data_IF_175867841236
#
_entry.id   IF_175867841236
#
_cell.length_a   1.000
_cell.length_b   1.000
_cell.length_c   1.000
_cell.angle_alpha   90.00
_cell.angle_beta   90.00
_cell.angle_gamma   90.00
#
_symmetry.space_group_name_H-M   'P 1'
#
loop_
_entity.id
_entity.type
_entity.pdbx_description
1 polymer ?
#
# COMPACT_ATOMS: atom_id res chain seq x y z
N UNK A 1 -12.78 -21.29 3.28
CA UNK A 1 -11.61 -21.29 3.44
C UNK A 1 -11.15 -19.77 3.04
N UNK A 2 -10.23 -18.82 3.62
CA UNK A 2 -9.83 -17.90 3.54
C UNK A 2 -8.60 -17.56 2.62
N UNK A 3 -9.12 -17.02 1.41
CA UNK A 3 -8.15 -16.54 0.71
C UNK A 3 -8.48 -15.06 0.22
N UNK A 4 -6.89 -14.35 -0.05
CA UNK A 4 -6.57 -13.51 -0.56
C UNK A 4 -6.96 -12.91 -1.67
N UNK A 5 -7.12 -12.31 -2.66
CA UNK A 5 -7.27 -11.38 -4.19
C UNK A 5 -6.50 -10.20 -3.90
N UNK A 6 -5.91 -9.91 -5.24
CA UNK A 6 -5.33 -8.27 -5.66
C UNK A 6 -5.77 -8.48 -6.94
N UNK A 7 -6.46 -7.27 -7.13
CA UNK A 7 -6.75 -6.75 -8.66
C UNK A 7 -6.80 -5.72 -9.10
N UNK A 8 -6.68 -4.92 -10.22
CA UNK A 8 -6.31 -3.86 -10.61
C UNK A 8 -7.92 -2.87 -10.90
N UNK A 9 -8.09 -2.32 -10.01
CA UNK A 9 -9.70 -1.11 -9.94
C UNK A 9 -9.77 -0.11 -11.54
N UNK A 10 -10.77 0.00 -12.07
CA UNK A 10 -10.78 1.27 -13.05
C UNK A 10 -12.09 1.91 -12.08
N UNK A 11 -11.60 3.50 -11.20
CA UNK A 11 -11.47 4.12 -10.74
C UNK A 11 -12.85 5.20 -11.65
N UNK A 12 -13.74 5.62 -11.24
CA UNK A 12 -14.48 6.98 -11.78
C UNK A 12 -13.31 8.51 -11.46
N UNK A 13 -13.07 9.60 -12.15
CA UNK A 13 -12.42 10.40 -11.60
C UNK A 13 -12.51 11.06 -10.15
N UNK A 14 -14.27 10.84 -10.02
CA UNK A 14 -14.55 11.23 -8.68
C UNK A 14 -13.98 10.05 -7.88
N UNK A 15 -14.19 8.79 -8.01
CA UNK A 15 -13.68 8.30 -6.90
C UNK A 15 -12.01 7.81 -6.93
N UNK A 16 -11.44 8.19 -7.57
CA UNK A 16 -9.83 8.49 -7.41
C UNK A 16 -9.80 9.62 -6.32
N UNK A 17 -10.46 10.93 -6.75
CA UNK A 17 -10.00 11.62 -5.92
C UNK A 17 -10.56 11.21 -4.17
N UNK A 18 -11.98 10.59 -4.02
CA UNK A 18 -12.22 10.31 -2.93
C UNK A 18 -11.44 9.30 -2.16
N UNK A 19 -10.34 8.22 -3.04
CA UNK A 19 -9.54 7.50 -2.65
C UNK A 19 -8.41 8.26 -1.87
N UNK A 20 -7.31 9.08 -3.21
CA UNK A 20 -6.61 9.75 -2.80
C UNK A 20 -6.61 10.47 -1.45
N UNK A 21 -7.39 11.08 -1.28
CA UNK A 21 -8.04 12.12 -0.34
C UNK A 21 -8.04 11.43 0.99
N UNK A 22 -9.05 10.20 0.69
CA UNK A 22 -9.01 9.33 1.99
C UNK A 22 -7.63 8.57 2.37
N UNK A 23 -6.84 8.29 1.85
CA UNK A 23 -5.83 7.74 1.94
C UNK A 23 -4.41 9.28 2.35
N UNK A 24 -5.07 10.48 1.74
CA UNK A 24 -4.46 11.21 2.71
C UNK A 24 -4.82 11.78 4.40
N UNK A 25 -5.96 11.62 4.16
CA UNK A 25 -6.77 11.43 5.60
C UNK A 25 -6.07 10.59 6.67
N UNK A 26 -6.02 9.29 6.56
CA UNK A 26 -5.37 8.58 7.25
C UNK A 26 -4.22 8.23 7.22
N UNK A 27 -3.49 8.56 6.53
CA UNK A 27 -2.02 9.10 6.25
C UNK A 27 -1.56 10.19 7.92
N UNK A 28 -2.27 11.04 7.66
CA UNK A 28 -2.29 12.58 8.72
C UNK A 28 -2.74 11.78 9.88
N UNK A 29 -3.98 10.89 10.13
CA UNK A 29 -4.31 10.82 11.25
C UNK A 29 -3.19 9.41 11.45
N UNK A 30 -2.72 8.56 11.41
CA UNK A 30 -1.52 7.97 11.45
C UNK A 30 -0.32 8.60 12.24
N UNK A 31 -0.48 9.94 11.79
CA UNK A 31 0.90 10.63 11.96
C UNK A 31 0.55 11.28 13.06
N UNK A 32 -0.47 12.08 13.09
CA UNK A 32 -0.89 12.83 14.52
C UNK A 32 -0.80 12.02 15.74
N UNK A 33 -1.07 10.63 15.43
CA UNK A 33 -1.02 9.51 16.41
C UNK A 33 0.33 9.44 16.89
N UNK A 34 0.95 9.25 16.27
CA UNK A 34 2.51 8.99 16.13
C UNK A 34 2.60 10.04 17.02
N UNK A 35 2.62 11.36 16.20
CA UNK A 35 3.46 12.59 17.75
C UNK A 35 3.00 12.65 18.20
N UNK A 36 1.89 12.28 18.61
CA UNK A 36 1.04 12.75 19.88
C UNK A 36 1.79 11.64 21.26
N UNK A 37 2.10 10.35 20.69
CA UNK A 37 2.29 9.23 21.46
C UNK A 37 3.90 9.35 21.96
N UNK A 38 4.75 9.62 20.71
CA UNK A 38 6.24 10.54 20.35
C UNK A 38 6.36 11.57 21.67
N UNK A 39 5.37 12.30 21.64
CA UNK A 39 5.64 13.37 22.42
C UNK A 39 5.24 12.97 24.03
N UNK A 40 4.53 12.62 24.30
CA UNK A 40 4.18 11.84 25.90
C UNK A 40 5.25 10.75 26.38
N UNK A 41 5.95 10.00 25.40
CA UNK A 41 6.81 8.96 25.05
C UNK A 41 8.38 9.89 26.08
N UNK A 42 8.59 10.97 25.25
CA UNK A 42 9.58 11.37 25.92
C UNK A 42 9.17 12.36 26.91
N UNK A 43 8.10 12.47 27.48
CA UNK A 43 8.03 13.68 28.81
C UNK A 43 8.13 12.36 29.97
N UNK A 44 7.84 11.42 29.66
CA UNK A 44 7.83 10.19 30.63
C UNK A 44 9.44 9.83 30.96
N UNK A 45 10.07 9.37 29.45
CA UNK A 45 11.99 8.94 29.72
C UNK A 45 12.77 10.40 30.34
N UNK A 46 11.93 11.78 30.04
CA UNK A 46 12.61 12.85 30.92
C UNK A 46 11.89 12.86 32.75
N UNK A 47 11.40 12.01 32.91
CA UNK A 47 10.46 12.52 34.67
C UNK A 47 9.94 13.42 34.43
N UNK A 48 9.25 13.77 33.64
CA UNK A 48 7.81 15.04 33.62
C UNK A 48 6.89 14.41 33.97
N UNK A 49 6.30 13.18 33.47
CA UNK A 49 5.27 12.67 33.88
C UNK A 49 5.43 11.99 34.89
N UNK A 50 4.59 11.39 36.33
CA UNK A 50 4.41 10.88 37.09
C UNK A 50 4.07 9.38 36.35
N UNK A 51 4.58 8.01 37.20
CA UNK A 51 4.35 6.87 37.14
C UNK A 51 2.54 6.56 37.24
N UNK A 52 1.65 7.35 37.50
CA UNK A 52 0.47 7.35 37.34
C UNK A 52 -0.38 8.01 36.22
N UNK A 53 0.49 8.78 35.47
CA UNK A 53 -0.22 10.03 34.70
C UNK A 53 -0.19 8.79 33.32
N UNK A 54 -1.10 8.64 32.79
CA UNK A 54 -1.03 8.31 30.66
C UNK A 54 0.35 8.61 30.34
N UNK A 55 1.21 7.84 30.26
CA UNK A 55 2.93 8.20 29.13
C UNK A 55 2.13 7.15 27.86
N UNK A 56 1.01 6.92 27.49
CA UNK A 56 0.86 6.33 25.89
C UNK A 56 -0.70 6.41 25.70
N UNK A 57 -1.39 6.77 24.67
CA UNK A 57 -2.91 7.04 24.70
C UNK A 57 -3.12 6.01 23.76
N UNK A 58 -4.48 5.04 23.64
CA UNK A 58 -4.92 4.03 23.03
C UNK A 58 -5.18 4.61 21.93
N UNK A 59 -5.53 3.95 20.73
CA UNK A 59 -5.86 4.36 19.58
C UNK A 59 -7.47 4.76 19.61
N UNK A 60 -8.43 3.90 20.78
CA UNK A 60 -9.64 4.43 21.14
C UNK A 60 -9.80 5.63 21.38
N UNK A 61 -8.84 6.33 22.70
CA UNK A 61 -9.06 7.76 22.90
C UNK A 61 -8.54 8.56 22.11
N UNK A 62 -8.07 8.14 21.34
CA UNK A 62 -7.20 8.94 20.53
C UNK A 62 -8.35 9.65 19.00
N UNK A 63 -9.12 8.33 18.98
CA UNK A 63 -10.42 8.50 17.90
C UNK A 63 -11.49 9.26 18.53
N UNK A 64 -11.69 9.21 19.89
CA UNK A 64 -12.47 9.99 20.42
C UNK A 64 -12.02 11.60 20.19
N UNK A 65 -10.84 11.68 20.65
CA UNK A 65 -9.87 13.42 20.45
C UNK A 65 -10.14 13.70 19.32
N UNK A 66 -10.22 12.97 18.10
CA UNK A 66 -10.47 13.14 16.60
C UNK A 66 -12.02 13.42 16.22
N UNK A 67 -13.07 12.72 16.98
CA UNK A 67 -14.47 13.22 16.73
C UNK A 67 -15.12 14.28 18.08
N UNK A 68 -14.31 14.34 18.74
CA UNK A 68 -14.64 15.56 19.77
C UNK A 68 -14.54 16.84 19.47
N UNK A 69 -12.95 16.62 19.23
CA UNK A 69 -12.14 18.31 18.87
C UNK A 69 -11.70 18.54 17.66
N UNK A 70 -10.78 17.24 16.61
CA UNK A 70 -9.98 17.50 15.56
C UNK A 70 -10.65 17.92 14.30
N UNK A 71 -11.67 16.99 14.39
CA UNK A 71 -12.68 16.98 13.35
C UNK A 71 -13.56 18.54 13.20
N UNK A 72 -13.63 19.20 14.56
CA UNK A 72 -14.43 20.63 14.36
C UNK A 72 -13.23 21.19 13.76
N UNK A 73 -11.80 21.77 14.32
CA UNK A 73 -10.80 22.25 13.89
C UNK A 73 -10.76 21.98 12.10
N UNK A 74 -10.79 20.71 11.81
CA UNK A 74 -10.36 20.38 10.54
C UNK A 74 -11.41 18.96 9.64
N UNK A 75 -12.22 20.23 8.91
CA UNK A 75 -13.50 19.22 8.63
C UNK A 75 -13.33 18.31 7.46
N UNK A 76 -12.22 18.13 7.08
CA UNK A 76 -11.53 17.58 5.72
C UNK A 76 -11.55 16.45 6.28
N UNK A 77 -10.95 16.02 7.65
CA UNK A 77 -10.81 14.84 8.16
C UNK A 77 -12.14 13.46 7.80
N UNK A 78 -13.45 14.49 7.59
CA UNK A 78 -14.40 13.49 6.93
C UNK A 78 -14.78 13.11 5.66
N UNK A 79 -13.83 13.60 5.15
CA UNK A 79 -13.83 13.41 3.39
C UNK A 79 -13.23 11.75 3.40
N UNK A 80 -12.62 10.93 4.66
CA UNK A 80 -12.03 9.58 4.74
C UNK A 80 -13.53 8.72 5.84
N UNK A 81 -14.22 7.90 5.46
CA UNK A 81 -15.04 6.84 6.60
C UNK A 81 -14.26 6.97 7.73
N UNK A 82 -15.08 6.69 8.67
CA UNK A 82 -15.11 6.67 9.95
C UNK A 82 -14.10 4.76 10.09
N UNK A 83 -14.50 4.32 10.04
CA UNK A 83 -13.78 3.10 9.58
C UNK A 83 -12.46 2.84 9.61
N UNK A 84 -12.16 3.08 7.88
CA UNK A 84 -10.97 3.92 7.49
C UNK A 84 -9.72 4.46 8.58
N UNK A 85 -10.38 5.42 9.13
CA UNK A 85 -10.06 6.87 9.83
C UNK A 85 -9.62 5.57 11.69
N UNK A 86 -10.39 4.71 12.18
CA UNK A 86 -10.01 4.21 12.77
C UNK A 86 -9.43 3.14 12.81
N UNK A 87 -9.07 2.46 11.72
CA UNK A 87 -8.20 1.65 11.51
C UNK A 87 -6.88 2.49 11.35
N UNK A 88 -6.42 3.50 10.42
CA UNK A 88 -5.29 4.17 10.72
C UNK A 88 -4.86 4.02 11.99
N UNK A 89 -5.53 4.97 13.07
CA UNK A 89 -5.19 4.68 14.58
C UNK A 89 -4.72 3.39 14.94
N UNK A 90 -5.40 2.43 14.77
CA UNK A 90 -4.86 1.07 15.39
C UNK A 90 -3.49 0.31 14.26
N UNK A 91 -3.85 1.09 13.52
CA UNK A 91 -1.90 0.26 12.97
C UNK A 91 -1.15 1.54 13.50
N UNK A 92 -1.52 2.64 13.41
CA UNK A 92 -0.35 2.98 14.30
C UNK A 92 -0.20 2.73 15.99
N UNK A 93 -0.79 2.24 17.25
CA UNK A 93 -0.76 1.89 18.40
C UNK A 93 -0.64 0.55 17.64
N UNK A 94 -0.68 -0.57 17.13
CA UNK A 94 0.25 -1.48 16.71
C UNK A 94 1.56 -1.14 16.29
N UNK A 95 2.02 -0.17 16.02
CA UNK A 95 3.75 0.24 15.62
C UNK A 95 4.23 0.26 16.92
N UNK A 96 3.49 1.31 17.42
CA UNK A 96 4.28 1.13 18.79
C UNK A 96 4.26 -0.03 20.21
N UNK A 97 2.97 -1.11 20.14
CA UNK A 97 2.59 -2.50 20.69
C UNK A 97 4.23 -3.12 20.37
N UNK A 98 4.35 -3.43 18.70
CA UNK A 98 5.81 -3.85 18.34
C UNK A 98 7.07 -3.03 18.54
N UNK A 99 7.02 -2.00 18.81
CA UNK A 99 8.38 -1.53 19.72
C UNK A 99 8.58 -1.55 20.91
N UNK A 100 7.74 -1.71 22.21
CA UNK A 100 7.65 -1.97 22.82
C UNK A 100 7.82 -3.70 23.21
N UNK A 101 7.18 -4.18 22.63
CA UNK A 101 7.77 -5.63 22.96
C UNK A 101 9.04 -6.30 22.02
N UNK A 102 10.06 -5.11 21.57
CA UNK A 102 11.25 -5.31 20.79
C UNK A 102 11.27 -6.03 19.66
N UNK A 103 10.30 -5.88 19.01
CA UNK A 103 9.77 -6.78 17.50
C UNK A 103 10.17 -5.62 16.44
N UNK A 104 10.39 -4.40 16.72
CA UNK A 104 10.37 -3.61 15.73
C UNK A 104 11.29 -2.38 16.69
N UNK A 105 11.66 -1.33 15.56
CA UNK A 105 12.26 -0.08 15.44
C UNK A 105 11.41 1.07 16.08
N UNK A 106 11.69 2.11 16.71
CA UNK A 106 10.57 3.55 16.55
C UNK A 106 9.79 3.32 15.76
N UNK A 107 8.37 4.01 15.80
CA UNK A 107 7.49 4.16 14.62
C UNK A 107 7.80 5.64 13.75
N UNK A 108 8.10 4.67 12.52
CA UNK A 108 8.34 6.44 11.97
C UNK A 108 6.92 6.63 10.99
N UNK A 109 7.02 8.07 10.88
CA UNK A 109 6.09 9.02 10.43
C UNK A 109 6.65 8.31 8.98
N UNK A 110 4.70 8.45 8.09
CA UNK A 110 4.26 7.92 6.97
C UNK A 110 4.65 9.09 5.66
N UNK A 111 5.41 9.24 4.78
CA UNK A 111 5.59 10.05 3.64
C UNK A 111 4.89 9.76 2.54
N UNK A 112 4.51 10.76 1.76
CA UNK A 112 3.56 10.86 0.20
C UNK A 112 4.27 9.97 -0.46
N UNK A 113 5.51 10.36 -0.59
CA UNK A 113 6.29 9.70 -1.08
C UNK A 113 6.44 8.09 -1.37
N UNK A 114 6.24 7.71 -0.32
CA UNK A 114 6.50 6.34 -0.08
C UNK A 114 5.09 5.29 -0.45
N UNK A 115 3.73 5.90 -0.26
CA UNK A 115 2.46 5.60 -1.06
C UNK A 115 2.37 4.41 0.25
N UNK A 116 2.44 4.04 1.37
CA UNK A 116 2.75 3.06 2.10
C UNK A 116 1.19 2.95 2.73
N UNK A 117 0.71 4.08 2.55
CA UNK A 117 -0.90 4.18 3.64
C UNK A 117 -1.77 3.37 2.29
N UNK A 118 -2.32 2.31 2.48
CA UNK A 118 -3.46 1.91 2.30
C UNK A 118 -4.93 1.89 2.78
N UNK A 119 -5.54 2.47 1.97
CA UNK A 119 -7.24 2.59 2.63
C UNK A 119 -7.99 1.00 2.97
N UNK A 120 -8.04 1.17 4.05
CA UNK A 120 -8.40 -0.33 4.64
C UNK A 120 -10.34 -0.03 5.11
N UNK A 121 -10.83 -0.99 4.17
CA UNK A 121 -12.61 -0.96 4.16
C UNK A 121 -12.87 -2.41 5.08
N UNK A 122 -13.22 -2.80 6.49
CA UNK A 122 -14.20 -3.49 7.13
C UNK A 122 -15.34 -4.07 6.65
N UNK A 123 -15.52 -4.86 6.46
CA UNK A 123 -17.18 -5.76 6.22
C UNK A 123 -17.74 -5.12 7.92
N UNK A 124 -19.02 -4.22 7.37
CA UNK A 124 -19.43 -3.84 8.61
C UNK A 124 -20.99 -4.28 8.63
N UNK A 125 -21.54 -4.12 7.61
CA UNK A 125 -23.24 -4.20 6.93
C UNK A 125 -22.88 -5.56 5.78
N UNK A 126 -24.33 -6.22 5.69
CA UNK A 126 -24.63 -7.23 4.16
C UNK A 126 -25.00 -6.30 3.07
N UNK A 127 -23.90 -6.21 2.27
CA UNK A 127 -24.00 -5.65 0.70
C UNK A 127 -22.89 -4.73 1.11
N UNK A 128 -21.63 -4.43 2.19
CA UNK A 128 -20.53 -3.54 2.37
C UNK A 128 -19.58 -3.78 1.15
N UNK A 129 -19.54 -5.06 0.55
CA UNK A 129 -18.82 -5.69 -0.36
C UNK A 129 -19.78 -6.96 -1.02
N UNK A 130 -19.47 -6.67 -2.67
CA UNK A 130 -20.32 -7.77 -3.15
C UNK A 130 -19.51 -7.90 -4.30
N UNK A 131 -18.94 -8.96 -5.23
CA UNK A 131 -18.25 -9.52 -6.18
C UNK A 131 -19.68 -9.44 -7.18
N UNK A 132 -19.19 -8.91 -8.06
CA UNK A 132 -19.71 -9.00 -9.74
C UNK A 132 -18.73 -9.52 -10.71
N UNK A 133 -18.51 -9.97 -12.11
CA UNK A 133 -17.81 -10.43 -13.18
C UNK A 133 -17.07 -8.57 -13.16
N UNK A 134 -17.61 -7.89 -13.90
CA UNK A 134 -16.97 -6.66 -14.27
C UNK A 134 -16.80 -5.51 -12.79
N UNK A 135 -17.64 -5.32 -11.67
CA UNK A 135 -17.18 -4.80 -10.43
C UNK A 135 -17.25 -5.18 -9.38
N UNK A 136 -17.00 -4.69 -8.52
CA UNK A 136 -16.91 -4.54 -7.28
C UNK A 136 -17.53 -3.49 -6.09
N UNK A 137 -18.43 -3.96 -5.03
CA UNK A 137 -18.88 -2.83 -4.03
C UNK A 137 -18.09 -2.69 -3.34
N UNK A 138 -17.58 -1.17 -3.23
CA UNK A 138 -16.43 -0.91 -1.58
C UNK A 138 -17.47 0.42 -1.02
N UNK A 139 -17.03 -0.34 0.31
CA UNK A 139 -18.20 0.98 1.30
C UNK A 139 -17.45 2.25 1.11
N UNK A 140 -18.40 3.10 0.84
CA UNK A 140 -18.16 4.68 1.03
C UNK A 140 -17.60 4.83 -0.63
N UNK A 141 -16.91 4.27 -1.52
CA UNK A 141 -16.46 4.13 -2.50
C UNK A 141 -17.79 3.83 -3.85
N UNK A 142 -18.93 2.99 -3.51
CA UNK A 142 -20.11 2.57 -4.17
C UNK A 142 -19.61 1.51 -5.55
N UNK A 143 -20.12 1.24 -6.42
CA UNK A 143 -19.94 0.84 -7.67
C UNK A 143 -18.38 0.88 -7.91
N UNK A 144 -17.29 -0.17 -7.93
CA UNK A 144 -15.86 0.19 -8.84
C UNK A 144 -15.59 -0.91 -9.91
N UNK A 145 -15.26 -0.56 -11.25
CA UNK A 145 -14.99 -1.33 -12.20
C UNK A 145 -13.65 -2.17 -12.43
N UNK A 146 -14.06 -3.44 -12.20
CA UNK A 146 -12.52 -4.18 -12.33
C UNK A 146 -12.05 -3.91 -13.70
N UNK A 147 -10.39 -4.10 -13.77
CA UNK A 147 -9.64 -4.15 -15.15
C UNK A 147 -9.77 -5.86 -15.32
N UNK A 148 -9.74 -7.01 -14.66
CA UNK A 148 -9.49 -8.28 -14.70
C UNK A 148 -11.36 -8.65 -14.64
N UNK A 149 -11.75 -9.40 -15.40
CA UNK A 149 -13.11 -9.64 -15.31
C UNK A 149 -12.75 -11.38 -14.97
N UNK A 150 -13.66 -11.74 -14.23
CA UNK A 150 -14.08 -13.32 -13.23
C UNK A 150 -12.75 -13.47 -12.93
N UNK A 151 -11.62 -12.65 -12.42
CA UNK A 151 -10.92 -13.10 -11.42
C UNK A 151 -10.98 -12.90 -10.18
N UNK A 152 -12.30 -12.09 -9.67
CA UNK A 152 -12.79 -12.13 -8.15
C UNK A 152 -13.89 -13.29 -8.10
N UNK A 153 -14.34 -14.29 -7.65
CA UNK A 153 -14.89 -15.14 -7.25
C UNK A 153 -16.64 -14.47 -7.11
N UNK A 154 -17.52 -14.50 -7.93
CA UNK A 154 -18.51 -13.85 -7.54
C UNK A 154 -19.35 -14.14 -6.70
N UNK A 155 -20.24 -13.77 -6.13
CA UNK A 155 -21.04 -13.79 -5.55
C UNK A 155 -20.18 -14.27 -4.28
N UNK A 156 -19.34 -14.32 -3.99
CA UNK A 156 -18.34 -14.84 -2.44
C UNK A 156 -17.93 -14.01 -1.29
N UNK A 157 -18.22 -14.48 -0.39
CA UNK A 157 -18.15 -13.87 1.41
C UNK A 157 -16.94 -13.13 1.50
N UNK A 158 -17.22 -11.90 1.09
CA UNK A 158 -15.71 -10.67 1.49
C UNK A 158 -15.78 -10.38 3.14
N UNK A 159 -14.81 -10.75 3.69
CA UNK A 159 -14.45 -10.44 5.05
C UNK A 159 -13.83 -9.12 5.26
N UNK A 160 -13.26 -8.60 4.46
CA UNK A 160 -12.49 -7.01 4.43
C UNK A 160 -11.93 -6.58 2.99
N UNK A 161 -11.16 -5.43 2.90
CA UNK A 161 -10.70 -5.22 1.64
C UNK A 161 -9.83 -4.24 2.22
N UNK A 162 -8.51 -3.93 1.51
CA UNK A 162 -7.86 -2.45 1.11
C UNK A 162 -8.44 -2.34 -0.35
N UNK A 163 -7.68 -0.69 0.03
CA UNK A 163 -7.87 0.20 -1.50
C UNK A 163 -6.19 0.46 -1.40
N UNK A 164 -5.24 0.33 -2.68
CA UNK A 164 -3.75 0.83 -2.99
C UNK A 164 -3.78 1.61 -3.98
N UNK A 165 -2.93 2.88 -4.21
CA UNK A 165 -2.90 3.83 -5.49
C UNK A 165 -1.14 3.31 -5.13
N UNK A 166 -0.91 3.15 -6.27
CA UNK A 166 1.07 2.22 -6.96
C UNK A 166 0.95 3.15 -8.52
N UNK A 167 2.28 3.49 -8.04
CA UNK A 167 2.99 3.88 -9.40
C UNK A 167 1.58 3.95 -10.78
N UNK A 168 0.93 4.86 -10.33
CA UNK A 168 -0.67 6.11 -11.23
C UNK A 168 -1.27 5.09 -11.10
N UNK A 169 -1.21 3.92 -10.47
CA UNK A 169 -2.61 2.76 -10.59
C UNK A 169 -3.50 2.33 -9.60
N UNK A 170 -4.89 2.15 -9.43
CA UNK A 170 -5.79 1.62 -8.51
C UNK A 170 -5.62 0.20 -8.72
N UNK A 171 -5.12 -0.22 -7.03
CA UNK A 171 -5.36 -2.20 -6.89
C UNK A 171 -6.51 -1.75 -5.68
N UNK A 172 -6.97 -3.04 -5.95
CA UNK A 172 -7.60 -3.39 -4.57
C UNK A 172 -7.49 -4.99 -4.18
N UNK A 173 -7.32 -5.50 -2.98
CA UNK A 173 -7.11 -6.13 -2.31
C UNK A 173 -8.03 -6.76 -1.30
N UNK A 174 -9.22 -7.89 -1.47
CA UNK A 174 -10.25 -8.20 -0.48
C UNK A 174 -9.72 -9.82 0.09
N UNK A 175 -9.86 -9.59 1.11
CA UNK A 175 -10.20 -11.57 1.64
C UNK A 175 -11.66 -12.10 1.49
N UNK A 176 -11.42 -13.10 0.88
CA UNK A 176 -12.70 -13.69 0.89
C UNK A 176 -12.81 -15.50 1.34
N UNK A 177 -13.99 -15.11 1.88
CA UNK A 177 -14.41 -16.66 2.47
C UNK A 177 -15.39 -17.49 1.80
N UNK A 178 -14.15 -18.70 0.86
CA UNK A 178 -14.63 -19.29 -0.46
C UNK A 178 -14.87 -20.67 0.68
N UNK A 179 -15.95 -20.93 0.20
CA UNK A 179 -17.09 -22.68 0.89
C UNK A 179 -16.11 -23.30 -0.25
N UNK A 180 -15.81 -24.48 0.52
CA UNK A 180 -15.43 -25.74 -0.37
C UNK A 180 -16.06 -26.06 -1.17
N UNK A 181 -17.39 -25.74 -1.50
CA UNK A 181 -18.31 -26.54 -2.27
C UNK A 181 -18.43 -25.53 -3.56
N UNK A 182 -18.06 -24.65 -3.01
CA UNK A 182 -18.57 -23.15 -3.98
C UNK A 182 -18.06 -23.78 -5.57
N UNK A 183 -18.90 -23.33 -6.33
CA UNK A 183 -18.78 -23.17 -8.02
C UNK A 183 -17.26 -22.86 -8.27
N UNK A 184 -16.82 -21.68 -7.85
CA UNK A 184 -15.44 -21.28 -8.19
C UNK A 184 -14.30 -22.42 -8.16
N UNK A 185 -14.63 -23.16 -6.98
CA UNK A 185 -13.53 -24.55 -6.73
C UNK A 185 -13.83 -25.46 -7.61
N UNK A 186 -14.70 -25.50 -7.88
CA UNK A 186 -15.23 -26.76 -9.09
C UNK A 186 -15.01 -25.93 -10.59
N UNK A 187 -15.14 -24.56 -10.76
CA UNK A 187 -14.18 -24.76 -12.13
C UNK A 187 -13.24 -24.50 -12.06
N UNK A 188 -11.94 -23.98 -10.84
CA UNK A 188 -10.91 -24.10 -10.43
C UNK A 188 -10.50 -25.44 -10.48
N UNK A 189 -11.06 -26.69 -10.07
CA UNK A 189 -10.60 -27.96 -10.16
C UNK A 189 -10.72 -28.73 -11.81
N UNK A 190 -12.44 -28.13 -12.36
CA UNK A 190 -12.10 -28.53 -13.84
C UNK A 190 -11.14 -27.93 -14.69
N UNK A 191 -10.72 -26.70 -14.51
CA UNK A 191 -9.45 -25.88 -15.25
C UNK A 191 -8.13 -26.38 -14.94
N UNK A 192 -7.91 -27.29 -13.83
CA UNK A 192 -7.02 -27.80 -13.45
C UNK A 192 -6.46 -29.42 -14.40
N UNK A 193 -7.54 -29.87 -14.04
CA UNK A 193 -8.19 -31.12 -15.05
C UNK A 193 -8.18 -31.28 -16.37
N UNK A 194 -8.76 -30.27 -17.01
CA UNK A 194 -8.20 -29.93 -18.46
C UNK A 194 -6.78 -29.18 -18.52
N UNK A 195 -5.75 -29.63 -18.00
CA UNK A 195 -4.32 -28.95 -18.41
C UNK A 195 -3.73 -30.83 -18.27
N UNK A 196 -3.93 -31.08 -19.37
CA UNK A 196 -3.21 -32.68 -19.71
C UNK A 196 -1.29 -31.90 -19.74
N UNK A 197 -0.78 -30.75 -20.03
CA UNK A 197 0.38 -30.67 -19.98
C UNK A 197 0.40 -29.48 -19.46
N UNK A 198 1.70 -29.37 -18.14
CA UNK A 198 1.59 -28.70 -17.67
C UNK A 198 3.00 -28.43 -17.78
N UNK A 199 3.78 -27.29 -17.95
CA UNK A 199 5.26 -26.56 -17.98
C UNK A 199 5.69 -26.43 -16.72
N UNK A 200 6.55 -27.05 -16.00
CA UNK A 200 7.38 -26.67 -14.93
C UNK A 200 8.87 -25.68 -15.30
N UNK A 201 8.13 -24.75 -14.64
CA UNK A 201 9.51 -23.83 -14.54
C UNK A 201 10.30 -23.32 -13.17
N UNK A 202 11.69 -23.41 -13.51
CA UNK A 202 12.36 -23.18 -12.03
C UNK A 202 13.28 -21.37 -12.59
N UNK A 203 13.20 -21.17 -11.73
CA UNK A 203 14.07 -19.54 -11.50
C UNK A 203 14.80 -19.48 -11.00
N UNK A 204 16.40 -19.58 -11.56
CA UNK A 204 17.24 -19.41 -10.93
C UNK A 204 18.49 -18.35 -11.37
N UNK A 205 19.79 -17.94 -10.05
CA UNK A 205 20.65 -16.96 -11.01
C UNK A 205 21.84 -17.14 -11.54
N UNK A 206 21.95 -18.52 -11.62
CA UNK A 206 22.84 -19.04 -12.61
C UNK A 206 21.87 -18.82 -14.15
N UNK A 207 21.33 -19.58 -14.19
CA UNK A 207 20.49 -19.52 -15.88
C UNK A 207 18.97 -19.15 -15.43
N UNK A 208 18.63 -18.22 -16.05
CA UNK A 208 16.92 -17.03 -16.04
C UNK A 208 15.93 -18.03 -15.32
N UNK A 209 16.23 -19.04 -16.36
CA UNK A 209 14.74 -20.41 -16.12
C UNK A 209 15.40 -21.46 -16.47
N UNK A 210 15.05 -22.70 -16.41
CA UNK A 210 15.43 -24.03 -16.37
C UNK A 210 13.63 -24.59 -16.66
N UNK A 211 13.38 -24.95 -17.71
CA UNK A 211 11.91 -25.26 -18.16
C UNK A 211 11.90 -26.85 -18.12
N UNK A 212 10.48 -27.36 -17.83
CA UNK A 212 10.40 -28.98 -17.50
C UNK A 212 10.92 -29.67 -19.03
N UNK A 213 10.61 -29.21 -20.06
CA UNK A 213 11.22 -29.49 -21.29
C UNK A 213 12.38 -29.60 -21.90
N UNK A 214 13.09 -28.84 -20.62
CA UNK A 214 15.03 -29.23 -21.32
C UNK A 214 15.18 -27.48 -21.42
N UNK A 215 14.34 -27.04 -22.18
CA UNK A 215 15.05 -25.13 -22.13
C UNK A 215 15.71 -24.85 -21.08
N UNK A 216 16.84 -24.00 -21.31
CA UNK A 216 17.56 -22.87 -20.47
C UNK A 216 17.67 -21.93 -21.03
N UNK A 217 16.67 -20.92 -20.16
CA UNK A 217 16.91 -19.78 -20.47
C UNK A 217 18.12 -18.93 -19.55
N UNK A 218 19.53 -18.46 -20.04
CA UNK A 218 20.36 -17.61 -19.70
C UNK A 218 19.97 -16.85 -19.11
N UNK A 219 20.74 -16.10 -18.17
CA UNK A 219 20.41 -14.90 -17.44
C UNK A 219 21.23 -13.96 -17.91
N UNK A 220 20.14 -13.15 -18.82
CA UNK A 220 21.24 -12.10 -19.84
C UNK A 220 21.58 -11.04 -18.33
N UNK A 221 21.52 -10.75 -17.56
CA UNK A 221 22.21 -9.75 -16.36
C UNK A 221 23.72 -10.21 -16.17
N UNK A 222 24.07 -11.39 -16.41
CA UNK A 222 25.78 -12.15 -16.75
C UNK A 222 26.09 -11.29 -17.88
N UNK A 223 25.86 -11.16 -19.02
CA UNK A 223 26.03 -10.94 -20.17
C UNK A 223 27.22 -9.93 -19.99
N UNK A 224 27.84 -9.49 -21.05
CA UNK A 224 29.40 -8.23 -21.44
C UNK A 224 28.65 -7.20 -21.84
N UNK A 225 27.09 -7.23 -22.46
CA UNK A 225 26.28 -6.40 -23.06
C UNK A 225 25.83 -4.92 -21.78
N UNK A 226 25.06 -6.17 -20.67
CA UNK A 226 24.18 -5.36 -19.29
C UNK A 226 25.56 -4.82 -18.45
N UNK A 227 26.66 -5.87 -18.52
CA UNK A 227 27.60 -5.24 -17.77
C UNK A 227 28.04 -3.97 -18.05
N UNK A 228 28.36 -3.42 -19.48
CA UNK A 228 28.67 -2.42 -20.06
C UNK A 228 27.64 -1.56 -19.87
N UNK A 229 26.58 -1.68 -20.13
CA UNK A 229 25.81 -0.67 -19.71
C UNK A 229 25.10 -0.16 -18.11
N UNK A 230 25.14 -1.37 -17.54
CA UNK A 230 25.46 -0.88 -15.80
C UNK A 230 26.80 -0.09 -15.61
N UNK A 231 27.97 -0.87 -15.97
CA UNK A 231 28.98 0.34 -16.10
C UNK A 231 28.96 1.74 -16.62
N UNK A 232 28.22 2.07 -17.85
CA UNK A 232 27.83 3.38 -18.23
C UNK A 232 26.62 4.04 -17.58
N UNK A 233 25.96 3.46 -17.39
CA UNK A 233 24.89 4.12 -16.53
C UNK A 233 25.62 4.66 -15.27
N UNK A 234 26.50 4.24 -14.26
CA UNK A 234 26.76 4.48 -12.91
C UNK A 234 27.70 5.57 -13.48
N UNK A 235 28.40 5.92 -14.19
CA UNK A 235 29.20 6.79 -14.91
C UNK A 235 28.19 7.98 -15.12
N UNK A 236 26.90 7.63 -15.87
CA UNK A 236 26.44 8.86 -16.04
C UNK A 236 25.59 9.06 -14.96
N UNK A 237 25.15 8.38 -13.86
CA UNK A 237 25.02 9.19 -12.07
C UNK A 237 25.58 9.79 -11.83
N UNK A 238 27.22 9.65 -11.78
CA UNK A 238 28.37 9.71 -10.68
C UNK A 238 28.64 12.05 -11.97
N UNK A 239 28.34 11.56 -12.90
CA UNK A 239 28.50 12.76 -13.54
C UNK A 239 27.47 13.79 -13.31
N UNK A 240 26.12 13.15 -13.08
CA UNK A 240 24.66 13.85 -12.89
C UNK A 240 25.07 14.40 -11.65
N UNK A 241 25.30 13.75 -10.28
CA UNK A 241 25.60 13.55 -8.85
C UNK A 241 26.26 15.11 -9.02
N UNK A 242 27.64 15.05 -9.28
CA UNK A 242 28.53 16.19 -9.59
C UNK A 242 27.71 17.62 -9.84
N UNK A 243 27.26 17.79 -11.14
CA UNK A 243 26.77 18.55 -11.75
C UNK A 243 25.94 19.30 -10.58
N UNK A 244 24.96 18.48 -9.94
CA UNK A 244 23.88 18.05 -9.13
C UNK A 244 24.13 19.56 -7.51
N UNK A 245 25.56 19.03 -7.31
CA UNK A 245 26.27 19.42 -5.88
C UNK A 245 27.07 20.74 -6.62
N UNK A 246 27.28 20.92 -8.11
CA UNK A 246 28.30 22.17 -8.25
C UNK A 246 27.17 22.82 -8.16
N UNK A 247 25.79 22.64 -9.07
CA UNK A 247 24.93 23.56 -8.58
C UNK A 247 24.59 24.01 -7.06
N UNK A 248 24.44 23.06 -6.03
CA UNK A 248 24.09 23.69 -5.23
C UNK A 248 24.86 24.54 -4.50
N UNK A 249 26.15 24.54 -4.75
CA UNK A 249 27.38 24.88 -4.05
C UNK A 249 27.30 26.50 -4.62
N UNK A 250 27.04 26.47 -5.67
CA UNK A 250 26.36 27.71 -6.37
C UNK A 250 25.65 28.68 -5.90
N UNK A 251 24.36 28.11 -5.79
CA UNK A 251 22.91 28.59 -5.63
C UNK A 251 22.58 28.37 -4.23
N UNK A 252 22.98 29.03 -3.15
CA UNK A 252 21.70 28.77 -1.57
C UNK A 252 20.35 28.52 -2.32
N UNK A 253 19.97 28.70 -3.01
CA UNK A 253 18.38 28.19 -3.55
C UNK A 253 18.10 27.54 -4.16
N UNK A 254 17.16 26.90 -3.44
CA UNK A 254 16.28 25.49 -3.94
C UNK A 254 16.36 25.73 -5.60
N UNK A 255 16.85 24.93 -6.56
CA UNK A 255 16.23 24.91 -7.78
C UNK A 255 15.34 24.06 -8.57
N UNK A 256 14.22 24.53 -8.42
CA UNK A 256 13.07 23.64 -9.17
C UNK A 256 13.86 23.24 -10.24
N UNK A 257 13.38 21.79 -10.43
CA UNK A 257 13.75 21.08 -11.55
C UNK A 257 13.02 21.54 -13.21
N UNK A 258 13.61 22.59 -13.53
CA UNK A 258 12.64 22.61 -14.88
C UNK A 258 13.60 21.43 -16.07
N UNK A 259 11.97 20.90 -16.43
CA UNK A 259 12.34 19.80 -17.58
C UNK A 259 12.43 20.49 -18.67
N UNK A 260 13.87 20.62 -19.07
CA UNK A 260 14.73 20.68 -20.33
C UNK A 260 14.11 20.17 -21.22
N UNK A 261 13.40 19.97 -21.93
CA UNK A 261 13.04 19.18 -22.70
C UNK A 261 14.27 19.53 -24.21
N UNK A 262 15.20 20.59 -24.32
CA UNK A 262 15.36 20.42 -25.62
C UNK A 262 16.97 20.76 -25.55
N UNK A 263 17.46 19.62 -24.87
CA UNK A 263 18.97 19.02 -25.43
C UNK A 263 18.78 17.70 -26.14
N UNK A 264 18.27 17.64 -27.00
CA UNK A 264 18.55 16.23 -27.85
C UNK A 264 19.25 17.10 -29.53
N UNK A 265 20.72 17.08 -29.27
CA UNK A 265 21.73 17.23 -30.48
C UNK A 265 22.26 16.15 -30.40
#
# INVERSE_FOLDING_TARGET
MLKAFRTEIAPTNEQKMKIIRSIGVARFLYNQYIAYNRHLYKMYQRGILDEKQKHFVTANDFDKYVNHKLKKELPWIDQCGSKARKKALVNAEQAFRRFFSGTSGFPNFKKKANQDVKLYFPKNNQGDWTIWRHKLMIPTLKQVRLKEFGYLPVGAKVTNGTVSYVAGRFYVSVVVDIDEKSKYNKDLEASYHTVTEGVGIDLGVKDLAIVSDGKVFKNINKGSKVKRLEKRLRREQRCLSRKYEFRKKKGGKTATIVNDKNNRA
#
